data_IF_046539590863
#
_entry.id   IF_046539590863
#
_cell.length_a   1.000
_cell.length_b   1.000
_cell.length_c   1.000
_cell.angle_alpha   90.00
_cell.angle_beta   90.00
_cell.angle_gamma   90.00
#
_symmetry.space_group_name_H-M   'P 1'
#
loop_
_entity.id
_entity.type
_entity.pdbx_description
1 polymer ?
#
# COMPACT_ATOMS: atom_id res chain seq x y z
N UNK A 1 -26.28 0.20 32.69
CA UNK A 1 -25.93 -0.73 31.34
C UNK A 1 -26.32 -0.93 30.11
N UNK A 2 -27.80 -0.07 29.93
CA UNK A 2 -28.66 0.00 28.48
C UNK A 2 -28.49 1.75 27.88
N UNK A 3 -27.87 2.74 28.42
CA UNK A 3 -28.12 4.22 27.84
C UNK A 3 -27.29 3.84 26.69
N UNK A 4 -26.07 3.10 27.06
CA UNK A 4 -24.50 2.69 25.59
C UNK A 4 -25.06 2.42 24.95
N UNK A 5 -25.74 1.28 24.37
CA UNK A 5 -26.51 0.47 23.71
C UNK A 5 -27.25 1.40 22.96
N UNK A 6 -27.91 2.35 22.61
CA UNK A 6 -28.89 2.98 22.14
C UNK A 6 -28.35 4.14 21.55
N UNK A 7 -27.18 5.20 22.41
CA UNK A 7 -26.45 5.91 21.77
C UNK A 7 -25.43 5.42 20.42
N UNK A 8 -24.94 3.96 20.62
CA UNK A 8 -23.89 3.08 19.95
C UNK A 8 -25.36 2.92 18.14
N UNK A 9 -26.77 2.49 18.75
CA UNK A 9 -27.31 2.03 17.82
C UNK A 9 -27.61 3.23 16.82
N UNK A 10 -27.66 4.33 17.35
CA UNK A 10 -27.75 5.92 16.55
C UNK A 10 -26.79 6.18 15.96
N UNK A 11 -25.58 6.43 16.40
CA UNK A 11 -24.13 6.35 15.88
C UNK A 11 -23.79 5.56 14.69
N UNK A 12 -24.31 4.47 14.32
CA UNK A 12 -23.80 3.21 13.69
C UNK A 12 -25.07 3.62 12.37
N UNK A 13 -26.17 3.96 12.53
CA UNK A 13 -27.16 4.55 11.42
C UNK A 13 -26.47 5.45 11.44
N UNK A 14 -26.35 6.81 11.94
CA UNK A 14 -25.75 7.66 11.28
C UNK A 14 -24.47 7.40 10.26
N UNK A 15 -23.57 6.75 10.66
CA UNK A 15 -22.69 6.03 9.30
C UNK A 15 -22.52 5.77 8.67
N UNK A 16 -24.17 4.65 8.68
CA UNK A 16 -24.53 4.34 7.12
C UNK A 16 -25.02 4.91 6.20
N UNK A 17 -25.46 5.95 6.76
CA UNK A 17 -26.32 7.36 5.95
C UNK A 17 -25.42 7.97 5.55
N UNK A 18 -24.27 8.04 6.04
CA UNK A 18 -23.21 9.04 5.77
C UNK A 18 -22.15 8.32 4.58
N UNK A 19 -22.07 7.17 4.76
CA UNK A 19 -21.62 6.20 3.39
C UNK A 19 -22.73 5.83 2.22
N UNK A 20 -23.43 5.68 2.55
CA UNK A 20 -24.55 5.63 1.34
C UNK A 20 -24.77 6.98 0.59
N UNK A 21 -24.92 8.42 1.42
CA UNK A 21 -24.48 9.95 0.47
C UNK A 21 -22.91 9.54 -0.57
N UNK A 22 -21.68 8.79 0.77
CA UNK A 22 -21.03 9.52 -0.52
C UNK A 22 -21.23 8.43 -1.56
N UNK A 23 -21.37 6.96 -1.69
CA UNK A 23 -21.68 6.10 -2.98
C UNK A 23 -22.91 6.88 -3.51
N UNK A 24 -23.87 7.65 -3.21
CA UNK A 24 -24.55 8.33 -4.20
C UNK A 24 -24.09 9.87 -5.04
N UNK A 25 -23.13 9.97 -3.89
CA UNK A 25 -22.12 11.19 -4.80
C UNK A 25 -21.14 10.04 -6.18
N UNK A 26 -20.91 9.68 -5.37
CA UNK A 26 -20.35 9.17 -6.93
C UNK A 26 -20.74 8.36 -7.66
N UNK A 27 -21.85 8.02 -7.63
CA UNK A 27 -22.68 7.52 -8.75
C UNK A 27 -22.95 7.97 -9.58
N UNK A 28 -23.35 9.44 -8.79
CA UNK A 28 -23.97 11.00 -9.70
C UNK A 28 -22.52 11.30 -10.36
N UNK A 29 -21.38 11.62 -9.67
CA UNK A 29 -20.24 11.92 -10.55
C UNK A 29 -19.95 10.78 -11.65
N UNK A 30 -20.44 9.37 -11.54
CA UNK A 30 -19.61 8.41 -12.98
C UNK A 30 -20.98 8.69 -13.98
N UNK A 31 -22.32 8.69 -13.80
CA UNK A 31 -23.32 9.04 -14.43
C UNK A 31 -23.04 10.25 -15.19
N UNK A 32 -22.70 11.62 -14.37
CA UNK A 32 -22.60 12.36 -14.61
C UNK A 32 -21.90 12.79 -15.70
N UNK A 33 -20.45 12.37 -15.61
CA UNK A 33 -19.25 11.91 -16.66
C UNK A 33 -19.91 11.48 -18.27
N UNK A 34 -20.77 10.91 -18.02
CA UNK A 34 -21.26 9.64 -18.99
C UNK A 34 -22.30 10.58 -19.71
N UNK A 35 -23.38 11.28 -18.87
CA UNK A 35 -24.48 12.11 -19.64
C UNK A 35 -23.42 13.25 -20.73
N UNK A 36 -22.08 13.85 -19.59
CA UNK A 36 -22.22 15.00 -20.49
C UNK A 36 -20.69 14.84 -21.61
N UNK A 37 -21.22 13.45 -21.79
CA UNK A 37 -20.29 13.26 -23.52
C UNK A 37 -20.22 13.76 -24.62
N UNK A 38 -20.77 15.03 -24.89
CA UNK A 38 -20.71 16.02 -26.24
C UNK A 38 -20.48 17.10 -25.93
N UNK A 39 -19.89 17.74 -24.40
CA UNK A 39 -19.40 18.93 -24.40
C UNK A 39 -17.81 18.97 -24.15
N UNK A 40 -17.13 20.13 -23.82
CA UNK A 40 -15.70 20.53 -24.22
C UNK A 40 -14.67 19.60 -22.89
N UNK A 41 -13.85 18.59 -23.48
CA UNK A 41 -12.93 17.97 -22.08
C UNK A 41 -12.90 18.81 -20.66
N UNK A 42 -12.32 20.07 -21.29
CA UNK A 42 -11.59 20.28 -19.67
C UNK A 42 -12.46 21.14 -18.51
N UNK A 43 -14.24 21.30 -19.01
CA UNK A 43 -15.15 21.65 -17.98
C UNK A 43 -15.76 19.97 -17.36
N UNK A 44 -15.63 19.42 -18.10
CA UNK A 44 -15.79 18.15 -17.04
C UNK A 44 -15.00 17.52 -16.40
N UNK A 45 -13.79 17.54 -16.78
CA UNK A 45 -12.52 17.33 -15.64
C UNK A 45 -12.93 17.96 -14.21
N UNK A 46 -12.63 19.19 -14.39
CA UNK A 46 -13.19 20.17 -13.35
C UNK A 46 -14.04 19.53 -12.47
N UNK A 47 -15.65 19.81 -12.67
CA UNK A 47 -16.22 18.89 -12.29
C UNK A 47 -16.00 17.84 -11.55
N UNK A 48 -16.08 17.33 -12.40
CA UNK A 48 -15.67 15.41 -11.58
C UNK A 48 -15.01 15.78 -10.57
N UNK A 49 -13.65 16.05 -11.10
CA UNK A 49 -13.00 16.56 -9.31
C UNK A 49 -13.19 17.13 -8.51
N UNK A 50 -13.85 18.19 -8.57
CA UNK A 50 -14.90 18.77 -7.56
C UNK A 50 -15.71 18.32 -6.78
N UNK A 51 -16.32 16.85 -6.94
CA UNK A 51 -16.93 15.83 -6.54
C UNK A 51 -16.48 15.23 -6.29
N UNK A 52 -15.29 14.76 -6.58
CA UNK A 52 -14.59 13.97 -5.99
C UNK A 52 -13.55 14.47 -4.47
N UNK A 53 -13.34 15.54 -4.82
CA UNK A 53 -12.42 16.20 -3.21
C UNK A 53 -13.81 16.83 -2.62
N UNK A 54 -15.10 17.12 -2.81
CA UNK A 54 -16.31 17.04 -1.98
C UNK A 54 -16.25 15.64 -1.45
N UNK A 55 -16.90 14.48 -2.08
CA UNK A 55 -16.69 13.39 -1.76
C UNK A 55 -15.85 12.69 -0.57
N UNK A 56 -14.45 12.93 -1.23
CA UNK A 56 -13.33 12.79 -0.22
C UNK A 56 -13.39 13.60 0.75
N UNK A 57 -13.71 14.78 1.30
CA UNK A 57 -14.02 15.45 2.64
C UNK A 57 -15.00 15.56 3.62
N UNK A 58 -16.46 14.82 2.78
CA UNK A 58 -17.50 13.87 3.68
C UNK A 58 -17.11 12.44 4.29
N UNK A 59 -16.11 11.67 3.20
CA UNK A 59 -15.67 10.75 4.03
C UNK A 59 -14.89 11.00 4.83
N UNK A 60 -13.82 12.06 5.01
CA UNK A 60 -12.69 12.15 6.15
C UNK A 60 -14.08 12.86 7.13
N UNK A 61 -14.52 13.13 7.76
CA UNK A 61 -15.23 13.81 8.42
C UNK A 61 -16.51 12.71 8.74
N UNK A 62 -16.39 11.35 8.63
CA UNK A 62 -16.97 9.81 9.35
C UNK A 62 -16.37 9.73 9.90
N UNK A 63 -16.57 8.76 11.12
CA UNK A 63 -16.25 8.45 12.16
C UNK A 63 -14.72 7.41 11.73
N UNK A 64 -14.97 6.83 10.86
CA UNK A 64 -14.10 6.14 10.22
C UNK A 64 -12.72 6.95 9.67
N UNK A 65 -13.01 8.07 9.28
CA UNK A 65 -11.86 8.88 8.85
C UNK A 65 -11.12 9.70 10.09
N UNK A 66 -12.02 9.92 10.98
CA UNK A 66 -11.19 10.97 12.20
C UNK A 66 -10.73 9.58 13.14
N UNK A 67 -10.75 8.32 12.77
CA UNK A 67 -9.95 6.98 13.29
C UNK A 67 -8.91 7.23 12.80
N UNK A 68 -8.99 6.78 11.15
CA UNK A 68 -7.62 6.61 10.91
C UNK A 68 -6.38 7.74 10.82
N UNK A 69 -7.10 9.71 10.97
CA UNK A 69 -6.64 10.87 11.29
C UNK A 69 -5.75 10.09 12.78
N UNK A 70 -6.19 9.70 13.94
CA UNK A 70 -6.08 9.46 14.99
C UNK A 70 -4.54 7.96 15.04
N UNK A 71 -5.53 7.13 14.08
CA UNK A 71 -4.18 6.07 13.91
C UNK A 71 -3.00 6.63 13.13
N UNK A 72 -2.93 7.61 11.94
CA UNK A 72 -1.63 8.16 11.49
C UNK A 72 -0.94 9.22 12.19
N UNK A 73 -1.42 9.94 13.28
CA UNK A 73 -0.75 10.47 14.65
C UNK A 73 -0.49 9.74 15.64
N UNK A 74 -0.53 8.24 16.01
CA UNK A 74 -0.38 7.30 16.68
C UNK A 74 0.95 6.30 15.90
N UNK A 75 0.70 6.16 14.62
CA UNK A 75 1.99 5.62 13.72
C UNK A 75 2.93 6.81 13.62
N UNK A 76 2.55 8.06 13.35
CA UNK A 76 3.73 8.90 13.63
C UNK A 76 4.56 9.20 15.15
N UNK A 77 4.45 8.75 16.24
CA UNK A 77 4.34 8.64 17.20
C UNK A 77 5.45 7.48 17.62
N UNK A 78 4.84 6.25 16.82
CA UNK A 78 5.56 4.92 16.54
C UNK A 78 6.59 5.03 15.74
N UNK A 79 6.50 5.77 15.08
CA UNK A 79 7.47 5.67 13.68
C UNK A 79 8.80 6.29 14.32
N UNK A 80 8.99 7.77 15.44
CA UNK A 80 9.41 8.16 15.86
C UNK A 80 10.44 7.41 16.95
N UNK A 81 10.18 6.02 17.23
CA UNK A 81 11.01 5.39 17.66
C UNK A 81 11.45 4.33 17.01
N UNK A 82 11.30 4.30 15.71
CA UNK A 82 12.08 3.79 14.80
C UNK A 82 13.51 4.16 14.92
N UNK A 83 14.22 3.94 15.61
CA UNK A 83 16.09 3.90 15.57
C UNK A 83 16.36 3.74 14.22
N UNK A 84 16.89 4.70 13.40
CA UNK A 84 17.91 4.91 11.71
C UNK A 84 18.48 4.54 12.16
N UNK A 85 19.14 3.19 11.55
CA UNK A 85 20.38 2.36 11.64
C UNK A 85 21.34 3.73 11.20
N UNK A 86 22.63 3.97 12.01
CA UNK A 86 23.73 4.89 11.68
C UNK A 86 24.39 4.41 10.13
N UNK A 87 24.85 5.26 9.78
CA UNK A 87 25.92 4.81 8.31
C UNK A 87 26.16 3.73 8.45
N UNK A 88 27.43 3.41 10.05
CA UNK A 88 28.01 2.72 10.13
C UNK A 88 27.73 1.39 10.25
N UNK A 89 26.20 1.28 11.40
CA UNK A 89 25.83 -0.06 11.50
C UNK A 89 25.08 -0.58 10.02
N UNK A 90 24.68 -0.16 9.13
CA UNK A 90 24.04 -0.01 7.83
C UNK A 90 25.43 -0.54 7.10
N UNK A 91 26.71 -0.03 7.19
CA UNK A 91 27.64 -0.26 6.14
C UNK A 91 28.16 -1.87 6.90
N UNK A 92 27.85 -2.09 8.24
CA UNK A 92 28.39 -3.26 8.77
C UNK A 92 27.46 -4.42 8.39
N UNK A 93 26.26 -4.85 8.55
CA UNK A 93 25.32 -5.30 7.99
C UNK A 93 25.36 -5.41 7.00
N UNK A 94 25.48 -4.64 5.84
CA UNK A 94 25.66 -4.96 4.38
C UNK A 94 26.93 -5.99 4.17
N UNK A 95 28.18 -5.54 4.62
CA UNK A 95 29.33 -6.15 4.56
C UNK A 95 29.09 -7.34 4.96
N UNK A 96 28.68 -7.58 5.86
CA UNK A 96 28.44 -9.23 6.23
C UNK A 96 27.55 -9.63 5.34
N UNK A 97 26.43 -9.25 4.78
CA UNK A 97 25.33 -9.66 4.06
C UNK A 97 26.48 -10.32 2.36
N UNK A 98 27.22 -9.39 1.96
CA UNK A 98 27.72 -9.14 1.09
C UNK A 98 29.46 -10.83 1.41
N UNK A 99 29.95 -10.71 2.16
CA UNK A 99 31.01 -11.73 2.47
C UNK A 99 29.85 -13.16 2.63
N UNK A 100 28.76 -12.96 3.39
CA UNK A 100 28.21 -14.50 3.45
C UNK A 100 27.47 -14.50 1.91
N UNK A 101 26.60 -13.94 0.87
CA UNK A 101 26.77 -14.17 -0.34
C UNK A 101 27.43 -14.66 -1.73
N UNK A 102 29.32 -13.91 -1.22
CA UNK A 102 30.33 -14.17 -2.27
C UNK A 102 30.84 -15.67 -1.99
N UNK A 103 30.73 -15.72 -0.54
CA UNK A 103 31.37 -17.46 -0.04
C UNK A 103 30.16 -18.31 -1.07
N UNK A 104 29.24 -17.98 -0.60
CA UNK A 104 28.21 -19.33 -1.31
C UNK A 104 28.00 -18.94 -2.62
N UNK A 105 28.64 -18.05 -3.25
CA UNK A 105 27.83 -17.91 -4.83
C UNK A 105 29.26 -18.72 -5.26
N UNK A 106 30.68 -18.66 -4.92
CA UNK A 106 31.98 -19.37 -4.98
C UNK A 106 31.69 -20.52 -4.56
N UNK A 107 31.39 -21.19 -3.61
CA UNK A 107 30.91 -22.58 -3.33
C UNK A 107 30.21 -23.11 -4.64
N UNK A 108 29.13 -22.54 -5.03
CA UNK A 108 28.33 -22.94 -5.69
C UNK A 108 28.76 -22.49 -7.53
N UNK A 109 29.25 -21.93 -7.44
CA UNK A 109 30.13 -21.71 -8.68
C UNK A 109 31.21 -22.93 -9.21
N UNK A 110 32.32 -23.24 -8.05
CA UNK A 110 33.62 -24.08 -7.76
C UNK A 110 32.53 -25.35 -8.26
N UNK A 111 31.51 -25.71 -7.28
CA UNK A 111 30.97 -26.89 -6.85
C UNK A 111 30.30 -27.45 -8.67
N UNK A 112 29.04 -26.50 -9.32
CA UNK A 112 28.81 -26.57 -10.85
C UNK A 112 30.01 -26.88 -11.52
N UNK A 113 31.23 -25.83 -11.81
CA UNK A 113 32.28 -25.91 -12.68
C UNK A 113 32.90 -27.45 -12.80
N UNK A 114 32.80 -28.30 -11.24
CA UNK A 114 33.44 -29.05 -11.51
C UNK A 114 32.94 -30.47 -11.76
N UNK A 115 31.20 -30.35 -11.63
CA UNK A 115 30.23 -31.15 -11.59
C UNK A 115 30.14 -31.54 -13.56
N UNK A 116 29.99 -29.86 -14.19
CA UNK A 116 29.73 -29.90 -15.64
C UNK A 116 31.04 -30.38 -16.05
N UNK A 117 32.85 -30.25 -15.84
CA UNK A 117 33.81 -30.99 -16.14
C UNK A 117 33.90 -32.64 -16.37
N UNK A 118 33.65 -32.97 -14.80
CA UNK A 118 33.14 -34.46 -14.90
C UNK A 118 32.23 -34.83 -15.78
N UNK A 119 30.80 -34.39 -16.05
CA UNK A 119 29.75 -34.92 -16.89
C UNK A 119 30.14 -34.72 -18.22
N UNK A 120 30.87 -33.79 -18.79
CA UNK A 120 31.86 -33.69 -19.98
C UNK A 120 32.69 -34.46 -20.24
N UNK A 121 33.77 -34.76 -19.35
CA UNK A 121 34.84 -35.73 -19.74
C UNK A 121 33.91 -37.70 -19.36
N UNK A 122 32.91 -37.71 -18.71
CA UNK A 122 32.10 -38.87 -18.85
C UNK A 122 31.18 -39.02 -20.05
N UNK A 123 31.11 -37.64 -20.58
CA UNK A 123 30.08 -38.07 -21.93
C UNK A 123 30.92 -38.35 -23.50
N UNK A 124 32.25 -37.61 -22.99
CA UNK A 124 33.34 -37.74 -24.18
C UNK A 124 33.98 -38.99 -24.44
N UNK A 125 33.83 -39.37 -23.29
CA UNK A 125 34.45 -40.84 -23.33
C UNK A 125 33.54 -41.88 -24.16
N UNK A 126 32.56 -41.76 -24.33
CA UNK A 126 31.45 -43.12 -24.69
C UNK A 126 31.37 -42.50 -26.04
N UNK A 127 31.85 -41.89 -26.60
CA UNK A 127 32.37 -41.65 -27.97
C UNK A 127 33.71 -42.39 -28.25
#
# INVERSE_FOLDING_TARGET
>A
MSANTEAQGSRRGLEVVKWLVVAILLVLAIVGNYFYRDYNLPMRASVVVLVIVIAGVVAMMTIKGKSIVTFAREASTEIRKVIWPTREETLNTTLVVVTVTAVMSLLLWGLDGVLVRVISFITSLRF
#
